data_IF_320998047999
#
_entry.id   IF_320998047999
#
_cell.length_a   1.000
_cell.length_b   1.000
_cell.length_c   1.000
_cell.angle_alpha   90.00
_cell.angle_beta   90.00
_cell.angle_gamma   90.00
#
_symmetry.space_group_name_H-M   'P 1'
#
loop_
_entity.id
_entity.type
_entity.pdbx_description
1 polymer ?
#
# COMPACT_ATOMS: atom_id res chain seq x y z
N UNK A 1 7.74 -6.15 -14.62
CA UNK A 1 7.72 -7.24 -13.37
C UNK A 1 8.65 -7.46 -11.85
N UNK A 2 8.20 -6.91 -10.64
CA UNK A 2 8.84 -6.88 -9.32
C UNK A 2 8.01 -8.16 -8.60
N UNK A 3 8.82 -8.72 -7.90
CA UNK A 3 7.99 -9.85 -7.21
C UNK A 3 8.63 -9.27 -5.48
N UNK A 4 8.02 -9.51 -4.73
CA UNK A 4 8.42 -8.97 -3.21
C UNK A 4 9.71 -8.03 -3.18
N UNK A 5 9.25 -6.43 -3.85
CA UNK A 5 10.85 -5.27 -3.49
C UNK A 5 11.12 -4.76 -2.03
N UNK A 6 10.36 -5.51 -1.48
CA UNK A 6 10.61 -5.04 0.07
C UNK A 6 11.11 -5.95 1.18
N UNK A 7 11.28 -7.54 0.80
CA UNK A 7 12.16 -8.59 0.95
C UNK A 7 13.35 -7.56 1.60
N UNK A 8 13.62 -8.26 3.00
CA UNK A 8 15.45 -7.32 3.42
C UNK A 8 15.78 -6.01 3.79
N UNK A 9 14.16 -5.09 3.08
CA UNK A 9 14.08 -3.74 3.31
C UNK A 9 13.34 -3.56 4.36
N UNK A 10 14.02 -2.21 5.42
CA UNK A 10 12.93 -2.13 6.52
C UNK A 10 12.39 -0.73 5.33
N UNK A 11 11.31 -0.31 6.24
CA UNK A 11 10.29 0.75 5.84
C UNK A 11 10.71 1.94 5.10
N UNK A 12 11.75 2.77 5.88
CA UNK A 12 12.35 3.66 5.77
C UNK A 12 13.23 3.24 4.30
N UNK A 13 13.87 2.33 3.87
CA UNK A 13 14.99 1.98 2.57
C UNK A 13 13.60 1.88 1.68
N UNK A 14 12.69 1.22 1.90
CA UNK A 14 11.13 1.18 1.00
C UNK A 14 10.96 2.49 0.22
N UNK A 15 11.12 3.37 1.22
CA UNK A 15 10.40 4.39 0.86
C UNK A 15 11.58 5.24 0.13
N UNK A 16 13.21 5.51 0.57
CA UNK A 16 13.76 6.18 0.41
C UNK A 16 14.22 5.86 -0.85
N UNK A 17 14.38 4.72 -1.64
CA UNK A 17 15.26 4.15 -2.79
C UNK A 17 14.24 3.28 -3.21
N UNK A 18 13.08 2.32 -2.78
CA UNK A 18 12.40 1.79 -3.82
C UNK A 18 11.13 2.92 -4.19
N UNK A 19 9.84 3.36 -3.32
CA UNK A 19 8.92 4.44 -4.12
C UNK A 19 9.15 5.85 -4.79
N UNK A 20 10.34 6.49 -4.33
CA UNK A 20 11.04 7.49 -4.97
C UNK A 20 10.86 7.33 -6.33
N UNK A 21 12.15 6.10 -6.87
CA UNK A 21 12.47 5.68 -7.77
C UNK A 21 11.62 5.31 -8.94
N UNK A 22 10.40 4.62 -7.97
CA UNK A 22 9.02 4.17 -9.13
C UNK A 22 8.55 5.69 -9.56
N UNK A 23 7.79 6.12 -8.98
CA UNK A 23 7.32 7.51 -8.77
C UNK A 23 8.10 8.35 -9.95
N UNK A 24 9.16 8.35 -9.88
CA UNK A 24 10.23 9.31 -11.08
C UNK A 24 9.81 8.73 -12.55
N UNK A 25 9.98 7.03 -12.50
CA UNK A 25 10.16 6.42 -13.63
C UNK A 25 8.22 6.08 -14.20
N UNK A 26 7.92 6.36 -13.49
CA UNK A 26 6.24 5.50 -13.83
C UNK A 26 5.71 6.11 -14.76
N UNK A 27 5.86 7.89 -15.49
CA UNK A 27 5.53 8.43 -16.19
C UNK A 27 5.88 7.66 -17.43
N UNK A 28 6.80 7.04 -17.49
CA UNK A 28 7.49 6.63 -18.92
C UNK A 28 7.80 4.79 -18.66
N UNK A 29 7.36 3.95 -17.63
CA UNK A 29 7.51 2.85 -17.46
C UNK A 29 6.45 2.52 -16.85
N UNK A 30 5.78 1.26 -17.08
CA UNK A 30 4.87 0.51 -16.62
C UNK A 30 5.74 -0.41 -15.69
N UNK A 31 5.26 -0.36 -14.32
CA UNK A 31 5.51 -1.50 -13.43
C UNK A 31 4.20 -1.99 -12.82
N UNK A 32 4.52 -3.45 -12.44
CA UNK A 32 3.63 -4.82 -11.65
C UNK A 32 4.39 -5.40 -11.00
N UNK A 33 4.12 -4.89 -9.12
CA UNK A 33 4.29 -5.09 -8.20
C UNK A 33 3.35 -6.68 -7.40
N UNK A 34 3.99 -7.53 -7.14
CA UNK A 34 3.23 -8.29 -5.85
C UNK A 34 3.92 -8.11 -4.75
N UNK A 35 3.10 -7.66 -3.87
CA UNK A 35 3.55 -7.22 -2.55
C UNK A 35 2.67 -6.97 -1.23
N UNK A 36 3.01 -7.74 -0.43
CA UNK A 36 2.30 -7.56 1.04
C UNK A 36 2.37 -6.20 1.84
N UNK A 37 3.43 -5.71 1.38
CA UNK A 37 3.92 -4.06 1.59
C UNK A 37 2.68 -2.82 1.27
N UNK A 38 2.07 -2.45 2.39
CA UNK A 38 0.69 -1.42 1.83
C UNK A 38 1.52 -0.11 1.41
N UNK A 39 2.06 0.09 2.09
CA UNK A 39 3.46 1.17 1.64
C UNK A 39 3.51 1.20 0.19
N UNK A 40 4.06 0.43 -0.74
CA UNK A 40 4.25 0.66 -2.05
C UNK A 40 2.61 0.62 -2.71
N UNK A 41 1.55 0.13 -2.66
CA UNK A 41 0.75 0.68 -3.77
C UNK A 41 0.39 2.18 -3.19
N UNK A 42 0.21 2.69 -1.88
CA UNK A 42 -0.06 3.97 -1.74
C UNK A 42 0.47 5.03 -1.53
N UNK A 43 1.71 4.74 -1.35
CA UNK A 43 2.99 5.99 -1.27
C UNK A 43 3.45 6.15 -2.78
N UNK A 44 3.79 4.86 -3.34
CA UNK A 44 3.74 4.58 -4.79
C UNK A 44 2.98 5.14 -5.73
N UNK A 45 1.71 5.67 -5.31
CA UNK A 45 0.56 6.39 -5.87
C UNK A 45 -0.23 4.99 -7.30
N UNK A 46 -0.10 3.96 -6.88
CA UNK A 46 -0.89 3.12 -7.86
C UNK A 46 -2.08 3.34 -8.49
N UNK A 47 -1.97 3.34 -9.82
CA UNK A 47 -3.41 3.65 -10.64
C UNK A 47 -4.52 2.33 -10.51
N UNK A 48 -3.97 1.04 -10.19
CA UNK A 48 -4.32 -0.08 -10.38
C UNK A 48 -4.29 -0.87 -8.73
N UNK A 49 -4.86 -1.52 -8.18
CA UNK A 49 -4.75 -2.35 -7.32
C UNK A 49 -5.47 -3.82 -7.09
N UNK A 50 -4.60 -4.99 -7.38
CA UNK A 50 -5.47 -6.08 -7.88
C UNK A 50 -5.51 -6.73 -6.45
N UNK A 51 -6.56 -6.65 -4.90
CA UNK A 51 -6.11 -6.95 -3.99
C UNK A 51 -6.77 -8.47 -4.08
N UNK A 52 -5.72 -9.55 -3.48
CA UNK A 52 -5.95 -10.90 -3.57
C UNK A 52 -6.31 -11.72 -1.98
N UNK A 53 -7.26 -12.51 -1.37
CA UNK A 53 -7.49 -12.68 -0.81
C UNK A 53 -7.85 -14.41 -0.52
N UNK A 54 -7.42 -15.55 -0.03
CA UNK A 54 -7.50 -16.73 0.02
C UNK A 54 -8.64 -17.13 1.34
N UNK A 55 -9.72 -17.23 0.78
CA UNK A 55 -10.89 -18.10 1.96
C UNK A 55 -11.76 -18.73 1.32
N UNK A 56 -12.00 -19.94 2.31
CA UNK A 56 -12.61 -20.73 1.86
C UNK A 56 -12.47 -21.66 1.14
N UNK A 57 -10.95 -22.29 1.03
CA UNK A 57 -10.29 -22.91 -0.71
C UNK A 57 -10.46 -22.10 -1.94
N UNK A 58 -10.19 -20.73 -1.67
CA UNK A 58 -10.53 -20.25 -3.06
C UNK A 58 -10.02 -19.02 -3.26
N UNK A 59 -9.43 -18.69 -3.54
CA UNK A 59 -8.98 -16.95 -4.28
C UNK A 59 -9.99 -16.10 -4.29
N UNK A 60 -10.27 -15.05 -3.86
CA UNK A 60 -11.31 -14.02 -4.15
C UNK A 60 -10.14 -12.92 -4.76
N UNK A 61 -10.67 -11.90 -5.38
CA UNK A 61 -9.74 -11.01 -5.92
C UNK A 61 -10.70 -9.36 -5.91
N UNK A 62 -10.35 -8.42 -5.64
CA UNK A 62 -11.02 -7.31 -5.69
C UNK A 62 -10.06 -6.18 -6.51
N UNK A 63 -10.19 -5.39 -7.77
CA UNK A 63 -9.58 -4.59 -8.47
C UNK A 63 -10.27 -3.18 -8.59
N UNK A 64 -9.03 -2.09 -8.70
CA UNK A 64 -9.46 -0.46 -8.62
C UNK A 64 -8.52 0.22 -8.44
N UNK A 65 -8.67 1.70 -8.62
CA UNK A 65 -7.36 2.27 -7.91
C UNK A 65 -7.44 2.31 -6.37
N UNK A 66 -6.34 2.92 -6.12
CA UNK A 66 -5.74 2.69 -5.06
C UNK A 66 -6.77 3.44 -4.07
N UNK A 67 -7.93 4.57 -4.25
CA UNK A 67 -8.58 5.43 -3.51
C UNK A 67 -10.16 4.52 -3.58
N UNK A 68 -10.35 3.66 -4.44
CA UNK A 68 -11.40 2.68 -4.30
C UNK A 68 -11.99 1.97 -3.15
N UNK A 69 -12.90 2.37 -2.10
CA UNK A 69 -13.58 1.73 -1.34
C UNK A 69 -13.05 0.58 -1.01
N UNK A 70 -13.61 -0.21 -1.65
CA UNK A 70 -12.68 -1.75 -1.65
C UNK A 70 -11.34 -1.84 -1.22
N UNK A 71 -10.52 -1.06 -2.40
CA UNK A 71 -9.29 -1.70 -2.38
C UNK A 71 -8.97 -1.20 -0.92
N UNK A 72 -9.05 0.28 -0.59
CA UNK A 72 -8.98 1.07 0.57
C UNK A 72 -9.12 0.13 1.96
N UNK A 73 -10.18 -0.90 1.82
CA UNK A 73 -10.27 -1.81 3.17
C UNK A 73 -9.70 -3.01 2.97
N UNK A 74 -9.52 -3.58 1.67
CA UNK A 74 -8.05 -4.66 1.50
C UNK A 74 -7.09 -3.99 2.08
N UNK A 75 -6.54 -2.91 1.46
CA UNK A 75 -4.92 -2.10 2.05
C UNK A 75 -5.00 -2.14 3.80
N UNK A 76 -5.96 -1.70 4.02
CA UNK A 76 -6.33 -1.33 5.10
C UNK A 76 -6.40 -2.80 6.51
N UNK A 77 -6.63 -4.09 5.82
CA UNK A 77 -7.00 -5.23 6.25
C UNK A 77 -5.34 -5.81 6.29
N UNK A 78 -4.69 -5.86 5.39
CA UNK A 78 -3.20 -5.84 5.41
C UNK A 78 -1.87 -4.77 6.24
N UNK A 79 -2.18 -3.85 6.40
CA UNK A 79 -1.69 -3.35 7.39
C UNK A 79 -1.64 -3.66 8.75
N UNK A 80 -0.48 -3.55 8.98
CA UNK A 80 0.13 -4.25 10.75
C UNK A 80 -0.89 -3.85 11.98
N UNK A 81 -2.01 -4.17 12.58
CA UNK A 81 -3.15 -3.88 13.36
C UNK A 81 -4.65 -3.30 13.02
N UNK A 82 -4.27 -3.49 11.39
CA UNK A 82 -5.77 -3.37 10.73
C UNK A 82 -6.21 -1.88 10.48
N UNK A 83 -7.54 -1.99 10.92
CA UNK A 83 -8.35 -0.68 10.77
C UNK A 83 -8.34 0.07 12.07
N UNK A 84 -7.86 -1.01 13.63
CA UNK A 84 -8.27 -0.09 14.69
C UNK A 84 -6.91 0.46 14.74
N UNK A 85 -5.60 0.32 14.38
CA UNK A 85 -4.49 0.98 14.27
C UNK A 85 -3.41 2.19 13.39
N UNK A 86 -4.97 2.09 11.94
CA UNK A 86 -5.13 3.08 10.82
C UNK A 86 -6.29 3.83 12.12
N UNK A 87 -7.00 3.90 12.32
CA UNK A 87 -7.76 5.09 12.98
C UNK A 87 -7.31 5.67 14.16
N UNK A 88 -6.48 5.00 14.97
CA UNK A 88 -5.95 5.72 15.92
C UNK A 88 -4.58 6.12 15.96
N UNK A 89 -3.55 6.17 14.36
CA UNK A 89 -2.50 7.02 14.06
C UNK A 89 -3.35 8.67 12.70
N UNK A 90 -4.74 7.83 12.44
CA UNK A 90 -5.07 8.99 12.28
C UNK A 90 -5.49 10.18 13.02
N UNK A 91 -6.27 9.92 14.11
CA UNK A 91 -6.63 10.50 15.41
C UNK A 91 -5.48 11.45 15.91
N UNK A 92 -3.92 10.36 16.38
CA UNK A 92 -2.71 11.05 16.81
C UNK A 92 -2.27 11.84 16.14
N UNK A 93 -1.93 11.88 14.69
CA UNK A 93 -1.38 12.73 13.79
C UNK A 93 -2.13 13.81 13.36
N UNK A 94 -3.70 13.78 13.35
CA UNK A 94 -4.33 14.42 13.28
C UNK A 94 -4.19 16.04 14.45
N UNK A 95 -4.39 15.09 15.37
CA UNK A 95 -4.42 16.06 16.73
C UNK A 95 -2.68 16.56 16.55
N UNK A 96 -1.77 16.13 16.30
CA UNK A 96 -0.44 17.14 16.36
C UNK A 96 -0.63 17.86 14.73
N UNK A 97 -0.99 17.69 14.01
CA UNK A 97 -1.30 18.74 12.60
C UNK A 97 -1.87 19.60 13.24
N UNK A 98 -3.22 19.63 13.84
CA UNK A 98 -3.92 20.49 14.17
C UNK A 98 -3.51 21.65 15.11
N UNK A 99 -2.66 21.22 15.99
CA UNK A 99 -1.74 22.56 16.49
C UNK A 99 -0.70 23.22 15.95
N UNK A 100 -0.02 23.33 14.64
CA UNK A 100 0.59 23.65 14.19
C UNK A 100 -0.25 24.54 12.89
#
# INVERSE_FOLDING_TARGET
>A
MIDQPEDDLDNQTIYDDVIKIIRAMKPRTQFIFATHNANIPVLGDAENVCACEYSDGKIQTVGGGVDAPLVQQHIISVMEGGREAFERRREVYGSWLSKT
#
